data_IF_095230854702
#
_entry.id   IF_095230854702
#
_cell.length_a   1.000
_cell.length_b   1.000
_cell.length_c   1.000
_cell.angle_alpha   90.00
_cell.angle_beta   90.00
_cell.angle_gamma   90.00
#
_symmetry.space_group_name_H-M   'P 1'
#
loop_
_entity.id
_entity.type
_entity.pdbx_description
1 polymer ?
#
# COMPACT_ATOMS: atom_id res chain seq x y z
N UNK A 1 -39.55 51.34 70.15
CA UNK A 1 -40.51 52.13 69.48
C UNK A 1 -40.26 52.42 68.02
N UNK A 2 -41.27 51.87 66.99
CA UNK A 2 -41.28 52.86 65.74
C UNK A 2 -40.76 51.57 64.97
N UNK A 3 -41.82 50.37 64.29
CA UNK A 3 -42.85 50.94 62.97
C UNK A 3 -42.12 51.84 62.00
N UNK A 4 -43.29 51.02 60.57
CA UNK A 4 -42.42 50.88 59.16
C UNK A 4 -41.45 50.58 58.22
N UNK A 5 -41.40 49.32 57.51
CA UNK A 5 -42.84 49.05 56.38
C UNK A 5 -42.70 49.90 55.43
N UNK A 6 -42.15 49.71 54.83
CA UNK A 6 -42.63 50.35 53.02
C UNK A 6 -41.63 49.10 51.80
N UNK A 7 -42.42 48.15 51.14
CA UNK A 7 -43.07 48.13 49.81
C UNK A 7 -41.89 48.07 48.62
N UNK A 8 -41.94 47.46 48.10
CA UNK A 8 -41.00 47.62 46.95
C UNK A 8 -41.14 46.26 45.79
N UNK A 9 -42.34 45.97 45.65
CA UNK A 9 -42.04 45.32 44.47
C UNK A 9 -41.79 45.53 42.88
N UNK A 10 -41.15 44.69 42.45
CA UNK A 10 -40.86 44.96 41.07
C UNK A 10 -40.43 43.31 40.22
N UNK A 11 -40.87 43.33 39.54
CA UNK A 11 -40.71 42.29 37.86
C UNK A 11 -39.81 41.09 38.21
N UNK A 12 -40.65 39.81 37.73
CA UNK A 12 -39.91 38.44 36.84
C UNK A 12 -39.29 38.96 35.61
N UNK A 13 -38.27 38.19 35.40
CA UNK A 13 -38.15 37.66 34.14
C UNK A 13 -37.45 36.10 34.68
N UNK A 14 -37.83 35.01 33.91
CA UNK A 14 -37.14 33.91 34.01
C UNK A 14 -37.25 33.71 32.35
N UNK A 15 -35.44 33.28 32.17
CA UNK A 15 -35.87 31.75 31.04
C UNK A 15 -34.88 31.55 30.65
N UNK A 16 -33.40 30.14 30.57
CA UNK A 16 -33.06 29.89 29.62
C UNK A 16 -31.50 30.16 29.63
N UNK A 17 -30.87 29.32 30.81
CA UNK A 17 -29.40 29.24 30.20
C UNK A 17 -29.07 28.12 29.14
N UNK A 18 -28.65 29.00 27.93
CA UNK A 18 -28.67 28.07 27.09
C UNK A 18 -26.70 27.19 27.68
N UNK A 19 -26.91 26.31 27.69
CA UNK A 19 -25.73 25.35 27.95
C UNK A 19 -25.54 25.29 26.81
N UNK A 20 -24.38 25.81 26.16
CA UNK A 20 -23.11 25.74 25.24
C UNK A 20 -22.17 24.62 25.38
N UNK A 21 -23.26 23.59 24.94
CA UNK A 21 -22.41 22.46 24.75
C UNK A 21 -21.21 22.36 23.54
N UNK A 22 -19.81 22.98 23.50
CA UNK A 22 -19.08 22.76 22.95
C UNK A 22 -18.70 21.38 22.35
N UNK A 23 -19.51 21.62 21.10
CA UNK A 23 -19.14 20.28 19.89
C UNK A 23 -17.72 20.29 19.65
N UNK A 24 -17.48 18.77 20.48
CA UNK A 24 -16.35 18.14 19.82
C UNK A 24 -16.75 18.34 18.40
N UNK A 25 -15.16 18.53 17.94
CA UNK A 25 -15.32 18.03 15.90
C UNK A 25 -15.54 16.28 16.07
N UNK A 26 -15.92 16.12 15.34
CA UNK A 26 -16.60 14.57 14.97
C UNK A 26 -14.66 14.11 15.28
N UNK A 27 -14.16 13.09 15.55
CA UNK A 27 -13.22 12.54 16.00
C UNK A 27 -13.34 11.48 14.46
N UNK A 28 -13.24 11.50 13.60
CA UNK A 28 -13.04 10.45 12.82
C UNK A 28 -11.75 9.01 13.13
N UNK A 29 -12.64 8.29 13.81
CA UNK A 29 -11.32 7.39 14.77
C UNK A 29 -11.00 7.19 12.84
N UNK A 30 -9.90 7.59 12.60
CA UNK A 30 -8.98 6.87 11.16
C UNK A 30 -7.96 6.13 11.89
N UNK A 31 -8.54 4.93 12.50
CA UNK A 31 -8.00 3.37 12.23
C UNK A 31 -6.93 3.49 11.57
N UNK A 32 -6.33 4.35 10.95
CA UNK A 32 -5.05 3.97 10.15
C UNK A 32 -3.72 3.73 11.08
N UNK A 33 -3.32 2.52 10.98
CA UNK A 33 -2.37 1.61 11.46
C UNK A 33 -1.08 2.71 10.70
N UNK A 34 -0.19 2.68 11.84
CA UNK A 34 0.77 3.79 11.46
C UNK A 34 1.76 3.19 9.90
N UNK A 35 1.19 2.15 9.49
CA UNK A 35 1.68 1.79 8.33
C UNK A 35 0.98 2.05 7.21
N UNK A 36 -0.50 2.13 7.26
CA UNK A 36 -1.54 2.97 6.56
C UNK A 36 -1.03 4.23 5.87
N UNK A 37 0.01 5.31 7.14
CA UNK A 37 -0.11 7.09 7.25
C UNK A 37 1.40 6.90 6.06
N UNK A 38 2.39 5.95 6.29
CA UNK A 38 3.46 5.56 5.45
C UNK A 38 3.19 5.85 4.03
N UNK A 39 2.27 4.78 3.80
CA UNK A 39 1.75 4.02 2.52
C UNK A 39 0.88 5.28 1.61
N UNK A 40 -0.26 6.27 2.26
CA UNK A 40 -0.62 7.17 2.06
C UNK A 40 0.02 8.58 1.63
N UNK A 41 1.10 8.82 2.42
CA UNK A 41 2.50 9.64 2.38
C UNK A 41 3.68 9.00 0.73
N UNK A 42 3.57 8.02 0.90
CA UNK A 42 4.48 7.75 -0.67
C UNK A 42 3.65 7.90 -1.99
N UNK A 43 2.38 7.35 -1.57
CA UNK A 43 1.58 7.58 -2.89
C UNK A 43 0.95 8.68 -3.23
N UNK A 44 1.06 9.40 -2.19
CA UNK A 44 0.54 11.46 -2.18
C UNK A 44 2.09 11.81 -3.25
N UNK A 45 3.37 11.44 -2.45
CA UNK A 45 4.68 11.64 -3.38
C UNK A 45 4.95 10.89 -4.48
N UNK A 46 4.43 10.69 -4.58
CA UNK A 46 4.25 9.75 -6.22
C UNK A 46 3.59 10.88 -7.10
N UNK A 47 2.42 11.39 -6.52
CA UNK A 47 1.55 11.96 -7.23
C UNK A 47 2.25 13.22 -7.26
N UNK A 48 3.37 13.68 -6.26
CA UNK A 48 4.01 14.76 -6.52
C UNK A 48 4.98 15.25 -7.72
N UNK A 49 5.37 14.00 -7.85
CA UNK A 49 6.31 13.49 -8.58
C UNK A 49 6.04 13.39 -10.36
N UNK A 50 4.28 13.09 -10.43
CA UNK A 50 3.57 13.16 -11.59
C UNK A 50 3.37 14.44 -11.41
N UNK A 51 2.73 15.23 -11.11
CA UNK A 51 2.44 16.50 -11.10
C UNK A 51 4.04 17.43 -11.81
N UNK A 52 5.08 17.21 -11.28
CA UNK A 52 6.12 17.88 -11.51
C UNK A 52 6.84 17.49 -13.26
N UNK A 53 6.63 15.96 -13.51
CA UNK A 53 6.61 15.68 -14.53
C UNK A 53 5.99 16.26 -16.14
N UNK A 54 5.22 15.76 -15.63
CA UNK A 54 3.89 16.88 -16.70
C UNK A 54 4.20 18.20 -16.92
N UNK A 55 4.39 18.71 -15.45
CA UNK A 55 4.80 20.19 -15.55
C UNK A 55 6.37 20.74 -16.63
N UNK A 56 7.33 19.78 -16.30
CA UNK A 56 8.88 20.21 -16.73
C UNK A 56 9.09 18.83 -18.20
N UNK A 57 7.75 18.85 -18.82
CA UNK A 57 8.04 18.26 -20.15
C UNK A 57 8.73 16.25 -20.18
N UNK A 58 8.19 15.51 -19.94
CA UNK A 58 8.31 14.09 -19.49
C UNK A 58 9.52 13.76 -18.70
N UNK A 59 9.33 13.07 -17.87
CA UNK A 59 10.02 12.36 -17.18
C UNK A 59 10.44 11.44 -17.90
N UNK A 60 12.06 11.39 -18.90
CA UNK A 60 12.43 11.07 -19.39
C UNK A 60 13.81 10.49 -18.14
N UNK A 61 14.00 9.00 -18.32
CA UNK A 61 14.98 8.63 -17.41
C UNK A 61 16.38 8.95 -18.16
N UNK A 62 17.12 8.93 -17.14
CA UNK A 62 18.88 9.32 -17.55
C UNK A 62 19.47 8.54 -18.47
N UNK A 63 18.56 7.56 -19.31
CA UNK A 63 18.86 6.72 -20.56
C UNK A 63 17.96 7.43 -21.79
N UNK A 64 17.13 8.22 -21.71
CA UNK A 64 15.94 9.21 -22.31
C UNK A 64 14.84 8.11 -22.99
N UNK A 65 14.53 7.17 -22.22
CA UNK A 65 13.01 6.31 -21.55
C UNK A 65 12.30 7.16 -21.15
N UNK A 66 10.90 6.83 -21.66
CA UNK A 66 9.58 7.93 -20.70
C UNK A 66 9.52 6.64 -19.60
N UNK A 67 9.63 7.07 -18.61
CA UNK A 67 8.54 6.50 -17.33
C UNK A 67 7.40 6.78 -17.63
N UNK A 68 6.39 5.61 -17.19
CA UNK A 68 4.95 5.53 -17.51
C UNK A 68 4.79 5.69 -16.10
N UNK A 69 4.85 6.75 -15.35
CA UNK A 69 4.30 7.05 -14.92
C UNK A 69 2.86 6.65 -13.83
N UNK A 70 1.86 6.76 -14.47
CA UNK A 70 0.63 6.41 -14.45
C UNK A 70 0.62 4.71 -14.31
N UNK A 71 1.04 3.63 -14.83
CA UNK A 71 1.18 2.81 -14.81
C UNK A 71 2.11 2.31 -13.40
N UNK A 72 3.19 2.90 -13.37
CA UNK A 72 4.04 2.66 -12.19
C UNK A 72 3.69 2.96 -10.75
N UNK A 73 2.57 4.18 -10.72
CA UNK A 73 1.77 4.18 -9.55
C UNK A 73 0.75 3.52 -9.67
N UNK A 74 0.10 2.85 -10.24
CA UNK A 74 -1.10 2.05 -10.61
C UNK A 74 -0.99 0.62 -10.19
N UNK A 75 0.32 0.31 -10.24
CA UNK A 75 0.84 -1.09 -9.93
C UNK A 75 1.47 -1.17 -8.45
N UNK A 76 1.80 0.30 -8.46
CA UNK A 76 2.60 0.33 -6.92
C UNK A 76 1.00 0.51 -5.69
N UNK A 77 -0.09 1.25 -5.88
CA UNK A 77 -0.85 1.16 -5.37
C UNK A 77 -1.08 -0.38 -5.30
N UNK A 78 -2.02 -0.83 -6.37
CA UNK A 78 -3.02 -2.17 -6.62
C UNK A 78 -2.16 -3.46 -5.99
N UNK A 79 -0.52 -3.01 -5.73
CA UNK A 79 -0.29 -4.73 -5.16
C UNK A 79 -0.65 -4.01 -3.70
N UNK A 80 -0.25 -3.38 -2.91
CA UNK A 80 -0.84 -3.08 -1.43
C UNK A 80 -2.39 -3.66 -1.68
N UNK A 81 -3.19 -3.01 -2.38
CA UNK A 81 -4.37 -3.20 -2.55
C UNK A 81 -4.66 -4.52 -2.64
N UNK A 82 -4.52 -5.26 -3.16
CA UNK A 82 -4.38 -6.72 -3.40
C UNK A 82 -3.93 -7.73 -2.28
N UNK A 83 -2.44 -7.41 -1.23
CA UNK A 83 -2.34 -8.03 -0.67
C UNK A 83 -3.04 -7.81 0.74
N UNK A 84 -3.91 -6.51 1.27
CA UNK A 84 -4.94 -6.14 2.31
C UNK A 84 -6.12 -7.20 1.52
N UNK A 85 -6.26 -8.30 0.33
CA UNK A 85 -7.55 -8.38 0.29
C UNK A 85 -7.14 -10.16 0.35
N UNK A 86 -5.59 -10.37 0.33
CA UNK A 86 -5.22 -11.63 0.77
C UNK A 86 -5.32 -11.51 2.43
N UNK A 87 -4.92 -10.78 2.78
CA UNK A 87 -4.96 -11.11 4.47
C UNK A 87 -6.49 -10.36 4.60
N UNK A 88 -7.19 -10.10 4.47
CA UNK A 88 -8.49 -10.41 4.80
C UNK A 88 -9.66 -11.29 4.22
N UNK A 89 -8.98 -12.47 3.36
CA UNK A 89 -9.32 -13.37 2.72
C UNK A 89 -8.80 -14.99 3.80
N UNK A 90 -7.95 -14.17 4.47
CA UNK A 90 -6.87 -14.92 5.03
C UNK A 90 -7.52 -15.02 6.57
N UNK A 91 -7.91 -13.96 7.39
CA UNK A 91 -7.84 -14.05 8.73
C UNK A 91 -9.89 -13.49 8.92
N UNK A 92 -10.21 -12.57 8.03
CA UNK A 92 -11.68 -11.93 8.55
C UNK A 92 -12.76 -13.05 8.39
N UNK A 93 -12.31 -13.91 7.22
CA UNK A 93 -13.30 -14.91 7.22
C UNK A 93 -13.57 -16.30 7.90
N UNK A 94 -14.81 -16.59 8.35
CA UNK A 94 -14.87 -17.88 9.01
C UNK A 94 -14.49 -19.04 8.67
N UNK A 95 -14.55 -19.10 7.36
CA UNK A 95 -13.55 -19.82 6.01
C UNK A 95 -12.49 -19.38 5.52
N UNK A 96 -11.07 -19.80 5.23
CA UNK A 96 -10.02 -19.03 4.42
C UNK A 96 -10.80 -19.02 3.14
N UNK A 97 -10.42 -18.11 2.42
CA UNK A 97 -11.42 -18.05 0.88
C UNK A 97 -9.79 -18.29 0.12
N UNK A 98 -9.63 -19.46 0.13
CA UNK A 98 -8.69 -19.26 -1.09
C UNK A 98 -8.79 -19.17 -2.62
N UNK A 99 -10.02 -19.50 -2.78
CA UNK A 99 -10.27 -18.62 -4.27
C UNK A 99 -10.02 -17.10 -4.37
N UNK A 100 -10.24 -16.22 -3.19
CA UNK A 100 -9.73 -14.86 -3.27
C UNK A 100 -7.89 -14.34 -3.35
N UNK A 101 -7.66 -15.57 -2.40
CA UNK A 101 -6.04 -15.71 -2.51
C UNK A 101 -5.44 -16.09 -3.73
N UNK A 102 -6.03 -17.06 -4.61
CA UNK A 102 -5.36 -17.12 -5.77
C UNK A 102 -5.17 -16.51 -6.70
N UNK A 103 -6.65 -15.47 -6.55
CA UNK A 103 -6.79 -14.65 -7.90
C UNK A 103 -6.03 -13.26 -7.74
N UNK A 104 -6.03 -13.02 -6.13
CA UNK A 104 -5.20 -11.73 -5.85
C UNK A 104 -3.84 -12.12 -5.68
N UNK A 105 -2.81 -12.87 -5.34
CA UNK A 105 -1.62 -13.42 -5.54
C UNK A 105 -1.35 -13.04 -7.17
N UNK A 106 -2.29 -13.87 -7.88
CA UNK A 106 -1.71 -13.85 -9.56
C UNK A 106 -1.89 -12.50 -9.89
N UNK A 107 -2.74 -11.15 -9.35
CA UNK A 107 -2.62 -10.01 -9.70
C UNK A 107 -2.00 -9.30 -9.49
N UNK A 108 -0.80 -9.52 -8.19
CA UNK A 108 0.33 -8.90 -7.28
C UNK A 108 1.44 -9.53 -8.27
N UNK A 109 1.35 -10.66 -8.48
CA UNK A 109 2.63 -11.00 -9.81
C UNK A 109 2.95 -10.09 -11.08
N UNK A 110 1.77 -9.93 -11.64
CA UNK A 110 1.05 -9.51 -13.03
C UNK A 110 1.91 -7.85 -12.46
N UNK A 111 1.34 -7.30 -11.91
CA UNK A 111 1.32 -6.15 -11.10
C UNK A 111 3.11 -5.57 -10.83
N UNK A 112 3.69 -6.68 -9.92
CA UNK A 112 5.27 -7.09 -9.71
C UNK A 112 6.10 -7.08 -11.40
N UNK A 113 5.98 -7.69 -12.06
CA UNK A 113 6.31 -7.95 -13.07
C UNK A 113 6.04 -6.61 -14.04
N UNK A 114 4.96 -5.91 -13.92
CA UNK A 114 5.12 -4.56 -15.00
C UNK A 114 5.95 -3.93 -14.12
N UNK A 115 5.73 -3.22 -12.98
CA UNK A 115 6.77 -2.40 -12.08
C UNK A 115 7.82 -2.72 -12.34
N UNK A 116 8.18 -3.84 -12.52
CA UNK A 116 9.37 -4.01 -12.33
C UNK A 116 10.10 -3.48 -13.66
N UNK A 117 9.77 -3.70 -15.07
CA UNK A 117 9.82 -3.43 -16.55
C UNK A 117 9.92 -2.12 -16.85
N UNK A 118 8.81 -1.72 -15.99
CA UNK A 118 8.43 -0.17 -15.78
C UNK A 118 9.91 0.99 -15.68
N UNK A 119 9.93 0.55 -14.29
CA UNK A 119 11.12 0.82 -13.24
C UNK A 119 12.70 0.51 -13.60
N UNK A 120 12.77 -0.79 -13.56
CA UNK A 120 14.27 -1.01 -14.06
C UNK A 120 14.60 -1.14 -15.28
N UNK A 121 13.26 -0.58 -16.29
CA UNK A 121 13.83 -1.93 -17.78
C UNK A 121 15.12 -1.82 -18.08
N UNK A 122 15.33 -2.87 -18.85
CA UNK A 122 16.82 -3.39 -18.81
C UNK A 122 17.18 -1.81 -20.02
N UNK A 123 18.43 -1.73 -19.90
CA UNK A 123 18.98 -0.70 -20.62
C UNK A 123 19.96 -2.23 -21.43
N UNK A 124 20.02 -2.46 -22.65
CA UNK A 124 20.63 -3.36 -23.54
C UNK A 124 21.65 -3.59 -22.91
N UNK A 125 21.57 -4.24 -22.03
CA UNK A 125 23.35 -5.39 -22.00
C UNK A 125 22.60 -6.22 -22.32
N UNK A 126 22.94 -6.74 -23.98
CA UNK A 126 23.32 -7.87 -24.89
C UNK A 126 23.96 -8.88 -23.84
N UNK A 127 23.22 -10.26 -23.18
CA UNK A 127 24.54 -11.05 -23.37
C UNK A 127 24.93 -11.40 -21.81
N UNK A 128 23.88 -12.23 -21.01
CA UNK A 128 24.59 -13.20 -20.55
C UNK A 128 23.63 -14.18 -19.84
N UNK A 129 23.51 -14.92 -21.40
CA UNK A 129 23.09 -16.41 -20.72
C UNK A 129 23.34 -17.43 -20.37
N UNK A 130 23.12 -17.56 -19.15
CA UNK A 130 23.07 -19.15 -18.42
C UNK A 130 22.59 -18.75 -17.01
N UNK A 131 21.62 -19.35 -16.58
CA UNK A 131 21.65 -20.68 -15.92
C UNK A 131 20.30 -21.28 -15.67
N UNK A 132 20.33 -21.82 -16.61
CA UNK A 132 18.89 -23.04 -16.71
C UNK A 132 19.59 -24.09 -15.74
N UNK A 133 19.81 -23.75 -14.75
CA UNK A 133 19.40 -24.57 -13.29
C UNK A 133 17.98 -24.32 -12.82
N UNK A 134 17.24 -25.35 -12.67
CA UNK A 134 15.73 -25.37 -12.06
C UNK A 134 16.24 -24.92 -10.86
N UNK A 135 16.66 -23.91 -10.80
CA UNK A 135 16.92 -23.08 -9.12
C UNK A 135 15.29 -23.02 -8.50
N UNK A 136 15.20 -24.25 -7.41
CA UNK A 136 14.17 -24.91 -6.58
C UNK A 136 14.00 -23.25 -5.96
N UNK A 137 12.68 -22.49 -6.65
CA UNK A 137 12.20 -21.74 -5.94
C UNK A 137 11.80 -21.59 -4.60
N UNK A 138 12.83 -20.92 -2.96
CA UNK A 138 12.44 -21.61 -2.19
C UNK A 138 11.10 -21.37 -1.21
N UNK A 139 10.37 -21.34 -2.15
CA UNK A 139 8.92 -20.60 -1.51
C UNK A 139 8.29 -22.19 -2.01
N UNK A 140 8.45 -23.43 -2.90
CA UNK A 140 7.95 -24.32 -3.42
C UNK A 140 7.86 -25.15 -1.68
N UNK A 141 6.19 -25.59 -1.32
CA UNK A 141 5.97 -26.24 -0.42
C UNK A 141 5.97 -25.59 0.91
N UNK A 142 5.93 -24.46 0.98
CA UNK A 142 5.87 -23.90 1.64
C UNK A 142 4.19 -23.81 2.08
N UNK A 143 3.76 -23.32 3.59
CA UNK A 143 2.21 -23.27 3.63
C UNK A 143 1.31 -22.13 3.12
N UNK A 144 0.41 -21.72 3.25
CA UNK A 144 -0.23 -20.82 2.34
C UNK A 144 -0.27 -19.13 3.61
N UNK A 145 -0.04 -19.82 4.81
CA UNK A 145 0.42 -18.84 5.62
C UNK A 145 1.61 -18.38 5.58
N UNK A 146 2.91 -18.83 5.67
CA UNK A 146 3.97 -18.63 5.64
C UNK A 146 4.04 -18.25 4.40
N UNK A 147 3.90 -18.30 3.04
CA UNK A 147 3.79 -17.78 1.95
C UNK A 147 2.68 -15.84 2.12
N UNK A 148 2.14 -16.07 2.68
CA UNK A 148 1.36 -14.67 2.87
C UNK A 148 2.35 -13.78 3.93
N UNK A 149 3.00 -14.48 4.82
CA UNK A 149 4.11 -13.54 5.49
C UNK A 149 5.07 -13.30 4.80
N UNK A 150 5.61 -14.00 4.18
CA UNK A 150 6.61 -13.97 3.83
C UNK A 150 6.47 -12.46 2.33
N UNK A 151 5.29 -12.28 1.25
CA UNK A 151 4.71 -11.80 0.42
C UNK A 151 4.41 -10.02 1.70
N UNK A 152 3.90 -10.51 2.59
CA UNK A 152 4.12 -9.18 3.70
C UNK A 152 5.27 -8.70 3.69
N UNK A 153 6.47 -9.06 4.44
CA UNK A 153 8.15 -8.59 4.47
C UNK A 153 8.04 -8.17 3.25
N UNK A 154 8.18 -8.96 1.77
CA UNK A 154 8.94 -8.68 0.32
C UNK A 154 7.87 -7.31 -0.01
N UNK A 155 6.73 -7.28 -0.04
CA UNK A 155 6.12 -5.81 -0.38
C UNK A 155 6.29 -5.01 0.52
N UNK A 156 6.83 -5.06 1.96
CA UNK A 156 7.02 -4.30 2.92
C UNK A 156 8.56 -3.39 2.27
N UNK A 157 9.51 -4.20 2.16
CA UNK A 157 10.76 -4.06 1.92
C UNK A 157 10.46 -3.28 0.55
N UNK A 158 9.44 -3.67 -0.75
CA UNK A 158 9.58 -2.73 -1.64
C UNK A 158 8.81 -1.25 -1.15
N UNK A 159 7.88 -1.38 -0.58
CA UNK A 159 7.07 -0.36 -0.29
C UNK A 159 7.95 1.11 0.97
N UNK A 160 8.76 0.35 1.24
CA UNK A 160 9.42 0.74 2.78
C UNK A 160 10.55 1.87 1.80
N UNK A 161 11.21 1.26 0.48
CA UNK A 161 12.20 1.74 -0.34
C UNK A 161 12.31 3.42 -0.63
N UNK A 162 13.26 4.13 -0.08
CA UNK A 162 13.32 5.37 -0.25
C UNK A 162 13.68 5.91 -1.85
N UNK A 163 13.42 4.65 -2.74
CA UNK A 163 13.62 5.41 -3.91
C UNK A 163 12.70 6.01 -4.50
N UNK A 164 11.11 5.50 -3.81
CA UNK A 164 9.75 6.23 -4.34
C UNK A 164 9.84 7.69 -3.84
N UNK A 165 10.63 8.50 -3.24
CA UNK A 165 10.52 9.91 -2.85
C UNK A 165 11.60 10.41 -4.05
N UNK A 166 12.37 9.94 -4.79
CA UNK A 166 13.20 10.68 -6.36
C UNK A 166 13.51 9.48 -7.20
N UNK A 167 12.26 9.18 -8.08
CA UNK A 167 12.10 7.92 -9.14
C UNK A 167 12.91 8.96 -10.18
N UNK A 168 13.20 10.17 -10.19
CA UNK A 168 13.84 11.35 -11.46
C UNK A 168 15.07 10.44 -11.20
N UNK A 169 15.89 10.25 -10.14
CA UNK A 169 17.78 9.87 -10.34
C UNK A 169 17.36 8.46 -9.11
N UNK A 170 17.77 7.32 -10.46
CA UNK A 170 17.65 5.77 -9.55
C UNK A 170 19.45 5.69 -9.27
N UNK A 171 19.21 5.58 -7.93
CA UNK A 171 20.71 5.56 -7.46
C UNK A 171 20.32 3.70 -7.10
N UNK A 172 21.93 3.31 -7.90
CA UNK A 172 21.78 1.94 -8.27
C UNK A 172 21.93 1.31 -6.95
N UNK A 173 22.54 1.95 -5.41
CA UNK A 173 22.51 1.37 -4.36
C UNK A 173 21.24 0.97 -3.81
N UNK A 174 20.10 2.35 -4.05
CA UNK A 174 18.77 1.62 -3.47
C UNK A 174 18.04 1.23 -4.60
N UNK A 175 17.97 1.03 -6.18
CA UNK A 175 17.34 -0.08 -7.06
C UNK A 175 17.60 -1.05 -6.50
N UNK A 176 19.07 -1.44 -7.40
CA UNK A 176 19.01 -3.01 -6.73
C UNK A 176 18.41 -3.52 -5.69
N UNK A 177 18.35 -3.51 -4.34
CA UNK A 177 17.48 -3.83 -2.97
C UNK A 177 16.26 -3.94 -3.91
N UNK A 178 15.60 -2.90 -4.07
CA UNK A 178 14.30 -2.80 -4.55
C UNK A 178 13.86 -3.90 -5.98
N UNK A 179 14.37 -3.97 -6.71
CA UNK A 179 13.90 -4.71 -8.04
C UNK A 179 14.58 -6.24 -7.28
N UNK A 180 15.03 -6.56 -6.75
CA UNK A 180 15.47 -7.96 -5.88
C UNK A 180 14.33 -8.20 -5.04
N UNK A 181 13.76 -7.21 -4.32
CA UNK A 181 12.80 -7.46 -3.41
C UNK A 181 10.97 -7.47 -4.54
N UNK A 182 11.24 -6.97 -5.30
CA UNK A 182 10.01 -7.37 -6.66
C UNK A 182 10.38 -8.50 -6.99
N UNK A 183 11.31 -9.28 -7.34
CA UNK A 183 11.49 -10.15 -7.80
C UNK A 183 11.03 -11.20 -6.76
N UNK A 184 11.54 -11.22 -5.27
CA UNK A 184 10.72 -11.48 -4.30
C UNK A 184 9.35 -11.93 -4.08
N UNK A 185 8.78 -10.65 -4.73
CA UNK A 185 7.35 -10.80 -4.67
C UNK A 185 6.47 -10.98 -5.83
N UNK A 186 7.02 -11.44 -7.23
CA UNK A 186 6.67 -11.94 -8.08
C UNK A 186 6.45 -14.09 -7.48
N UNK A 187 7.72 -14.20 -7.15
CA UNK A 187 8.03 -15.65 -6.82
C UNK A 187 7.21 -16.36 -5.91
N UNK A 188 7.08 -15.61 -4.76
CA UNK A 188 5.93 -15.50 -3.71
C UNK A 188 4.96 -15.27 -4.10
N UNK A 189 4.17 -14.50 -4.82
CA UNK A 189 2.94 -14.50 -5.07
C UNK A 189 2.71 -15.96 -6.33
N UNK A 190 3.67 -16.29 -7.32
CA UNK A 190 3.71 -17.31 -7.87
C UNK A 190 3.60 -18.66 -6.53
N UNK A 191 4.11 -19.02 -6.18
CA UNK A 191 4.04 -19.98 -4.89
C UNK A 191 2.31 -20.04 -4.37
N UNK A 192 2.29 -18.74 -4.02
CA UNK A 192 1.08 -18.68 -2.74
C UNK A 192 -0.50 -19.35 -3.75
N UNK A 193 -0.34 -18.37 -5.30
CA UNK A 193 -1.29 -19.31 -6.67
C UNK A 193 -1.31 -20.35 -6.32
N UNK A 194 0.17 -21.22 -6.38
CA UNK A 194 0.29 -22.29 -6.57
C UNK A 194 -0.51 -23.20 -5.49
N UNK A 195 0.28 -22.96 -4.03
CA UNK A 195 -0.79 -23.36 -2.80
C UNK A 195 -2.04 -23.51 -2.74
N UNK A 196 -2.56 -22.19 -2.91
CA UNK A 196 -4.28 -21.51 -2.69
C UNK A 196 -4.80 -22.47 -3.76
N UNK A 197 -3.81 -22.83 -4.70
CA UNK A 197 -4.95 -23.71 -6.04
C UNK A 197 -5.16 -25.27 -5.41
N UNK A 198 -3.85 -25.60 -4.65
CA UNK A 198 -3.91 -27.03 -4.21
C UNK A 198 -4.94 -27.24 -3.38
N UNK A 199 -5.26 -26.20 -2.22
CA UNK A 199 -6.29 -26.43 -1.38
C UNK A 199 -7.68 -26.40 -1.79
N UNK A 200 -7.70 -25.62 -3.19
CA UNK A 200 -9.29 -25.56 -3.43
C UNK A 200 -9.59 -27.16 -4.42
N UNK A 201 -8.47 -27.80 -4.59
CA UNK A 201 -8.79 -29.13 -5.46
C UNK A 201 -9.05 -30.15 -4.47
N UNK A 202 -8.38 -30.25 -3.37
CA UNK A 202 -8.39 -30.94 -2.25
C UNK A 202 -9.92 -30.83 -1.26
N UNK A 203 -10.68 -29.59 -1.55
CA UNK A 203 -11.74 -29.29 -0.66
C UNK A 203 -13.22 -29.48 -1.72
#
# INVERSE_FOLDING_TARGET
>A
MRILLLIGLVFAFGVAAIAQTSGEPPTVADNATPADNNIKLRSVELERIKREAEKNAVLRRDNGKELKFSIVKEDFEGIQKEQSKIVEAYVKNKEIDYKQIKESSNKISEMAVRLRANVFAPDAQENDAKDDSPEVNPFFGKSVRDLIIALDGAIGEVVTSPMWQKLKVVDPKVAVPVEASLVKVIDISGALWLASNKKLSTN
#
